data_IF_848723248234
#
_entry.id   IF_848723248234
#
_cell.length_a   1.000
_cell.length_b   1.000
_cell.length_c   1.000
_cell.angle_alpha   90.00
_cell.angle_beta   90.00
_cell.angle_gamma   90.00
#
_symmetry.space_group_name_H-M   'P 1'
#
loop_
_entity.id
_entity.type
_entity.pdbx_description
1 polymer ?
#
# COMPACT_ATOMS: atom_id res chain seq x y z
N UNK A 1 4.01 -26.85 3.12
CA UNK A 1 2.64 -25.78 2.19
C UNK A 1 2.84 -24.72 2.64
N UNK A 2 3.11 -23.62 2.11
CA UNK A 2 2.94 -22.07 2.84
C UNK A 2 1.12 -22.14 1.95
N UNK A 3 0.27 -21.81 3.46
CA UNK A 3 -1.09 -21.39 2.87
C UNK A 3 -0.90 -19.87 3.29
N UNK A 4 -1.88 -19.09 2.52
CA UNK A 4 -2.02 -17.37 1.93
C UNK A 4 -2.66 -17.05 3.56
N UNK A 5 -2.01 -15.97 3.59
CA UNK A 5 -3.00 -15.42 5.06
C UNK A 5 -4.03 -15.68 4.97
N UNK A 6 -5.37 -15.50 6.15
CA UNK A 6 -6.38 -14.80 6.41
C UNK A 6 -6.71 -14.18 6.51
N UNK A 7 -7.63 -13.33 6.01
CA UNK A 7 -8.38 -12.00 6.75
C UNK A 7 -9.24 -11.99 7.87
N UNK A 8 -8.67 -11.62 9.00
CA UNK A 8 -9.38 -11.85 10.89
C UNK A 8 -10.47 -10.60 10.76
N UNK A 9 -10.47 -9.29 10.16
CA UNK A 9 -11.24 -8.22 10.47
C UNK A 9 -11.62 -7.80 8.94
N UNK A 10 -13.02 -7.13 8.41
CA UNK A 10 -12.57 -5.82 7.68
C UNK A 10 -11.84 -4.44 8.16
N UNK A 11 -11.17 -3.69 7.00
CA UNK A 11 -10.81 -2.84 7.64
C UNK A 11 -11.76 -1.59 7.48
N UNK A 12 -11.51 -0.53 8.68
CA UNK A 12 -12.33 0.67 8.46
C UNK A 12 -12.47 1.28 7.43
N UNK A 13 -13.96 2.49 6.92
CA UNK A 13 -13.75 2.73 5.76
C UNK A 13 -12.58 3.39 4.80
N UNK A 14 -12.54 4.60 5.89
CA UNK A 14 -11.22 5.55 5.34
C UNK A 14 -9.89 4.87 5.09
N UNK A 15 -9.70 3.81 5.00
CA UNK A 15 -8.27 3.32 4.83
C UNK A 15 -8.52 3.30 3.68
N UNK A 16 -7.22 3.29 2.76
CA UNK A 16 -7.01 3.31 1.32
C UNK A 16 -6.97 2.00 0.79
N UNK A 17 -6.77 0.88 1.55
CA UNK A 17 -6.78 -0.62 1.18
C UNK A 17 -8.54 -0.94 0.51
N UNK A 18 -9.02 -0.24 1.40
CA UNK A 18 -11.08 -0.14 0.79
C UNK A 18 -10.63 0.32 -0.27
N UNK A 19 -10.08 0.88 -1.49
CA UNK A 19 -9.98 1.13 -2.76
C UNK A 19 -9.71 -0.29 -3.51
N UNK A 20 -9.10 -1.34 -2.84
CA UNK A 20 -8.51 -2.21 -3.65
C UNK A 20 -9.91 -3.25 -4.29
N UNK A 21 -11.24 -2.87 -3.97
CA UNK A 21 -12.64 -3.31 -4.43
C UNK A 21 -12.66 -2.87 -5.97
N UNK A 22 -11.98 -1.67 -6.11
CA UNK A 22 -12.06 -1.31 -7.61
C UNK A 22 -11.60 -1.88 -8.54
N UNK A 23 -10.64 -3.33 -7.95
CA UNK A 23 -10.05 -3.97 -8.82
C UNK A 23 -11.03 -5.14 -9.24
N UNK A 24 -12.08 -5.44 -8.66
CA UNK A 24 -13.38 -6.29 -8.75
C UNK A 24 -13.27 -6.48 -10.87
N UNK A 25 -13.31 -7.52 -11.25
CA UNK A 25 -13.70 -7.44 -12.38
C UNK A 25 -12.75 -7.07 -13.47
N UNK A 26 -11.96 -6.02 -13.64
CA UNK A 26 -10.75 -5.82 -14.08
C UNK A 26 -9.85 -6.69 -14.24
N UNK A 27 -9.25 -6.66 -15.71
CA UNK A 27 -8.17 -7.57 -16.53
C UNK A 27 -7.07 -6.74 -16.22
N UNK A 28 -6.16 -7.19 -15.71
CA UNK A 28 -4.55 -6.16 -16.08
C UNK A 28 -4.06 -6.86 -16.97
N UNK A 29 -3.64 -5.93 -17.99
CA UNK A 29 -2.91 -5.58 -18.73
C UNK A 29 -1.09 -5.80 -18.93
N UNK A 30 -0.25 -4.80 -17.97
CA UNK A 30 0.92 -4.97 -17.39
C UNK A 30 0.96 -5.13 -15.83
N UNK A 31 2.04 -5.07 -15.61
CA UNK A 31 2.50 -5.12 -14.24
C UNK A 31 3.93 -4.49 -14.48
N UNK A 32 3.98 -3.32 -13.18
CA UNK A 32 5.47 -2.94 -12.71
C UNK A 32 6.09 -2.90 -11.41
N UNK A 33 6.94 -3.54 -11.00
CA UNK A 33 7.62 -3.55 -9.69
C UNK A 33 8.86 -3.19 -9.59
N UNK A 34 8.88 -2.62 -8.46
CA UNK A 34 10.59 -2.16 -7.45
C UNK A 34 10.35 -1.44 -6.75
N UNK A 35 11.10 -0.21 -6.61
CA UNK A 35 11.23 0.87 -5.47
C UNK A 35 10.73 1.95 -5.95
N UNK A 36 9.63 2.84 -4.91
CA UNK A 36 9.30 4.25 -5.16
C UNK A 36 11.04 4.86 -5.85
N UNK A 37 10.68 6.27 -6.16
CA UNK A 37 11.71 7.13 -6.71
C UNK A 37 11.95 7.74 -5.15
N UNK A 38 12.94 8.43 -5.20
CA UNK A 38 13.44 9.05 -3.18
C UNK A 38 12.66 10.45 -3.40
N UNK A 39 11.91 10.37 -2.29
CA UNK A 39 10.55 11.84 -1.87
C UNK A 39 11.87 12.45 -0.70
N UNK A 40 12.06 13.69 -0.88
CA UNK A 40 13.04 14.24 0.46
C UNK A 40 12.00 13.95 1.61
N UNK A 41 12.64 13.78 2.74
CA UNK A 41 11.54 13.14 3.96
C UNK A 41 10.82 12.30 3.70
N UNK A 42 10.43 11.05 2.89
CA UNK A 42 9.33 10.70 2.97
C UNK A 42 10.56 8.95 3.13
N UNK A 43 10.05 7.73 3.84
CA UNK A 43 10.91 6.51 3.78
C UNK A 43 10.88 5.91 2.22
N UNK A 44 11.96 5.44 2.10
CA UNK A 44 11.89 4.65 0.59
C UNK A 44 10.88 3.57 0.91
N UNK A 45 9.99 2.87 0.13
CA UNK A 45 9.13 2.42 -0.35
C UNK A 45 9.09 1.31 -1.38
N UNK A 46 8.53 0.23 -1.80
CA UNK A 46 8.06 -0.82 -2.58
C UNK A 46 7.49 -0.08 -3.25
N UNK A 47 6.88 -0.93 -4.56
CA UNK A 47 6.35 0.01 -5.44
C UNK A 47 5.78 -1.04 -6.45
N UNK A 48 4.37 -1.33 -6.79
CA UNK A 48 3.72 -2.04 -7.58
C UNK A 48 2.51 -1.41 -8.03
N UNK A 49 3.42 -1.10 -9.78
CA UNK A 49 2.14 -0.73 -10.34
C UNK A 49 0.95 -1.44 -11.37
N UNK A 50 0.04 -1.88 -11.27
CA UNK A 50 -1.44 -2.24 -11.81
C UNK A 50 -1.80 -1.98 -13.10
N UNK A 51 -1.60 -1.90 -14.07
CA UNK A 51 -1.85 -1.27 -16.20
C UNK A 51 -3.28 -2.43 -16.19
N UNK A 52 -4.50 -1.79 -16.05
CA UNK A 52 -5.35 -2.32 -16.11
C UNK A 52 -5.73 -2.24 -18.00
N UNK A 53 -6.38 -3.81 -18.78
CA UNK A 53 -6.98 -3.41 -20.12
C UNK A 53 -7.74 -2.36 -20.28
N UNK A 54 -8.77 -1.77 -19.32
CA UNK A 54 -9.70 -0.63 -19.36
C UNK A 54 -8.63 0.87 -19.37
N UNK A 55 -7.62 0.73 -19.77
CA UNK A 55 -6.52 2.13 -19.22
C UNK A 55 -6.62 2.79 -17.85
N UNK A 56 -7.18 2.03 -17.19
CA UNK A 56 -6.73 2.50 -15.67
C UNK A 56 -5.71 1.96 -15.19
N UNK A 57 -5.12 2.71 -14.07
CA UNK A 57 -3.87 2.10 -13.37
C UNK A 57 -3.92 2.59 -12.06
N UNK A 58 -3.49 1.42 -11.16
CA UNK A 58 -3.19 1.44 -9.92
C UNK A 58 -2.08 1.24 -9.28
N UNK A 59 -1.45 2.25 -8.90
CA UNK A 59 -0.03 2.52 -7.97
C UNK A 59 -0.30 1.75 -6.26
N UNK A 60 0.12 0.81 -6.19
CA UNK A 60 0.28 0.53 -3.98
C UNK A 60 1.85 0.83 -3.97
N UNK A 61 1.87 1.26 -2.61
CA UNK A 61 3.18 1.01 -2.33
C UNK A 61 2.66 1.07 -0.75
N UNK A 62 4.03 0.76 -0.15
CA UNK A 62 3.85 0.88 1.44
C UNK A 62 3.79 2.58 2.18
N UNK A 63 3.41 2.69 2.89
CA UNK A 63 3.34 3.65 4.24
C UNK A 63 3.58 2.86 5.18
N UNK A 64 4.84 3.79 6.18
CA UNK A 64 4.93 3.59 7.57
C UNK A 64 5.47 5.21 8.53
N UNK A 65 4.95 4.52 9.52
CA UNK A 65 5.03 5.63 10.76
C UNK A 65 6.41 5.47 11.11
N UNK A 66 7.36 4.97 10.81
CA UNK A 66 8.50 4.51 11.19
C UNK A 66 9.33 5.89 11.35
N UNK A 67 9.24 6.86 10.74
CA UNK A 67 10.15 7.96 10.67
C UNK A 67 9.68 8.55 11.31
N UNK A 68 8.42 9.11 11.93
CA UNK A 68 7.48 9.47 12.53
C UNK A 68 7.90 8.99 14.23
N UNK A 69 8.21 8.09 15.00
CA UNK A 69 8.57 7.42 15.69
C UNK A 69 10.14 7.84 15.95
N UNK A 70 10.90 7.57 14.68
CA UNK A 70 12.66 7.60 14.93
C UNK A 70 13.06 8.91 15.65
N UNK A 71 12.00 9.77 16.13
CA UNK A 71 12.31 10.97 17.03
C UNK A 71 11.74 11.04 18.54
N UNK A 72 10.99 9.71 19.25
CA UNK A 72 10.34 9.74 19.87
C UNK A 72 10.69 8.16 20.36
N UNK A 73 11.60 8.15 22.20
CA UNK A 73 12.17 6.97 22.07
C UNK A 73 11.40 6.38 23.43
N UNK A 74 10.93 7.25 24.07
CA UNK A 74 10.60 6.66 25.64
C UNK A 74 8.79 6.53 25.32
N UNK A 75 8.49 5.29 25.77
CA UNK A 75 7.31 5.20 26.15
C UNK A 75 6.38 4.20 25.13
N UNK A 76 7.36 4.11 23.80
CA UNK A 76 7.00 3.16 22.46
C UNK A 76 6.98 2.01 22.82
N UNK A 77 5.38 1.34 22.19
CA UNK A 77 4.97 0.22 22.24
C UNK A 77 4.73 -0.38 20.91
N UNK A 78 5.44 -1.91 20.54
CA UNK A 78 5.43 -2.45 19.42
C UNK A 78 3.37 -1.68 18.90
N UNK A 79 2.51 -1.89 19.54
CA UNK A 79 1.39 -1.51 18.31
C UNK A 79 1.62 0.13 17.80
N UNK A 80 2.57 1.02 18.81
CA UNK A 80 2.54 1.97 17.88
C UNK A 80 3.23 2.33 16.20
N UNK A 81 3.91 1.11 16.57
CA UNK A 81 4.28 1.01 14.86
C UNK A 81 3.27 0.25 13.84
N UNK A 82 3.39 1.02 12.59
CA UNK A 82 2.42 0.48 11.41
C UNK A 82 3.06 0.71 10.41
N UNK A 83 2.51 -0.16 9.65
CA UNK A 83 2.92 0.09 8.11
C UNK A 83 1.55 -0.54 7.38
N UNK A 84 1.29 0.27 6.54
CA UNK A 84 0.25 -0.02 5.29
C UNK A 84 0.41 -0.16 4.16
N UNK A 85 -1.02 -0.43 3.35
CA UNK A 85 -0.54 -0.34 1.73
C UNK A 85 -1.22 0.83 1.32
N UNK A 86 -1.03 2.08 0.58
CA UNK A 86 -1.42 3.15 0.00
C UNK A 86 -1.33 2.96 -0.88
N UNK A 87 -2.54 2.74 -1.62
CA UNK A 87 -3.44 2.59 -3.00
C UNK A 87 -3.91 4.05 -3.28
N UNK A 88 -3.53 3.99 -4.87
CA UNK A 88 -3.33 5.27 -5.42
C UNK A 88 -4.12 5.23 -7.34
N UNK A 89 -4.88 5.48 -7.94
CA UNK A 89 -5.48 5.49 -8.87
C UNK A 89 -5.45 6.48 -9.95
N UNK A 90 -4.97 5.88 -11.03
CA UNK A 90 -5.25 6.91 -11.91
C UNK A 90 -6.62 6.36 -12.80
N UNK A 91 -8.15 7.06 -13.59
CA UNK A 91 -8.75 6.99 -13.82
C UNK A 91 -8.18 6.24 -15.28
N UNK A 92 -9.03 5.78 -16.62
CA UNK A 92 -8.99 5.61 -17.76
C UNK A 92 -9.20 7.39 -18.30
#
# INVERSE_FOLDING_TARGET
>A
MLQLPKIGRPPEAHYSICQASQMVGKTVAKVEFGFRENIEGVHGSELLIVHFTDGSILSIDTGSNAGNLAHQHEGLKENDFHVDLSLHWVPA
#
